data_IF_556401652601
#
_entry.id   IF_556401652601
#
_cell.length_a   1.000
_cell.length_b   1.000
_cell.length_c   1.000
_cell.angle_alpha   90.00
_cell.angle_beta   90.00
_cell.angle_gamma   90.00
#
_symmetry.space_group_name_H-M   'P 1'
#
loop_
_entity.id
_entity.type
_entity.pdbx_description
1 polymer ?
#
# COMPACT_ATOMS: atom_id res chain seq x y z
N UNK A 1 -4.11 18.07 -2.61
CA UNK A 1 -4.72 16.33 -2.73
C UNK A 1 -2.97 15.96 -3.36
N UNK A 2 -2.51 14.68 -3.01
CA UNK A 2 -1.30 14.34 -2.68
C UNK A 2 -1.73 13.62 -4.18
N UNK A 3 -0.26 13.57 -5.53
CA UNK A 3 -0.98 13.02 -7.02
C UNK A 3 -0.58 11.29 -6.45
N UNK A 4 -1.25 10.53 -7.20
CA UNK A 4 -1.19 9.24 -7.34
C UNK A 4 0.43 8.55 -7.31
N UNK A 5 1.25 9.14 -8.08
CA UNK A 5 2.25 8.63 -8.29
C UNK A 5 2.75 9.00 -7.01
N UNK A 6 2.62 10.01 -6.74
CA UNK A 6 3.59 10.41 -4.96
C UNK A 6 3.07 9.43 -4.45
N UNK A 7 2.29 8.98 -4.48
CA UNK A 7 1.42 8.07 -3.13
C UNK A 7 2.33 6.12 -3.56
N UNK A 8 2.42 6.28 -5.06
CA UNK A 8 2.88 5.03 -5.90
C UNK A 8 4.41 5.47 -4.96
N UNK A 9 5.15 6.28 -5.55
CA UNK A 9 6.58 6.18 -5.03
C UNK A 9 6.42 5.63 -3.98
N UNK A 10 5.90 6.35 -2.71
CA UNK A 10 6.40 6.04 -1.29
C UNK A 10 5.95 4.51 -0.76
N UNK A 11 4.72 4.35 -1.62
CA UNK A 11 4.76 2.79 -1.02
C UNK A 11 5.79 1.87 -1.77
N UNK A 12 6.08 2.45 -2.91
CA UNK A 12 7.15 0.98 -3.17
C UNK A 12 8.60 1.46 -2.48
N UNK A 13 8.68 2.71 -2.19
CA UNK A 13 9.88 2.89 -1.14
C UNK A 13 9.72 1.95 0.18
N UNK A 14 8.35 1.96 0.56
CA UNK A 14 8.21 1.08 2.05
C UNK A 14 8.48 -0.23 1.73
N UNK A 15 8.33 -0.74 0.31
CA UNK A 15 8.23 -2.16 0.30
C UNK A 15 9.49 -2.38 0.11
N UNK A 16 10.29 -1.57 -0.50
CA UNK A 16 11.65 -1.43 -0.63
C UNK A 16 12.59 -1.68 0.43
N UNK A 17 12.42 -1.32 1.25
CA UNK A 17 12.74 -0.66 2.94
C UNK A 17 12.71 -2.40 3.65
N UNK A 18 13.75 -2.85 3.84
CA UNK A 18 13.98 -4.06 4.93
C UNK A 18 13.44 -3.74 6.44
N UNK A 19 13.15 -2.72 6.73
CA UNK A 19 12.94 -2.28 8.40
C UNK A 19 11.54 -2.07 8.44
N UNK A 20 10.95 -2.39 7.12
CA UNK A 20 9.25 -2.44 7.56
C UNK A 20 8.66 -4.00 6.88
N UNK A 21 7.60 -4.48 7.10
CA UNK A 21 7.11 -5.68 7.37
C UNK A 21 6.03 -5.40 6.03
N UNK A 22 6.33 -5.22 5.20
CA UNK A 22 5.16 -5.48 4.10
C UNK A 22 4.65 -6.92 3.79
N UNK A 23 3.47 -7.14 3.64
CA UNK A 23 2.79 -8.27 3.09
C UNK A 23 1.65 -7.97 2.00
N UNK A 24 2.26 -8.94 0.95
CA UNK A 24 1.34 -9.42 0.05
C UNK A 24 -0.19 -9.82 0.71
N UNK A 25 -1.45 -9.37 0.05
CA UNK A 25 -2.46 -10.25 0.75
C UNK A 25 -3.16 -10.65 -0.69
N UNK A 26 -3.72 -12.00 -0.78
CA UNK A 26 -5.03 -12.61 -1.21
C UNK A 26 -5.85 -11.83 -1.54
N UNK A 27 -6.40 -11.47 -3.02
CA UNK A 27 -7.62 -10.99 -3.09
C UNK A 27 -8.51 -11.85 -4.11
N UNK A 28 -9.65 -12.19 -3.58
CA UNK A 28 -10.27 -13.59 -4.83
C UNK A 28 -10.80 -12.53 -5.85
N UNK A 29 -10.68 -11.26 -6.16
CA UNK A 29 -11.24 -10.29 -7.26
C UNK A 29 -9.36 -10.31 -7.91
N UNK A 30 -8.46 -10.74 -7.75
CA UNK A 30 -6.98 -11.04 -7.95
C UNK A 30 -6.98 -11.76 -9.17
N UNK A 31 -8.29 -11.84 -10.32
CA UNK A 31 -8.12 -12.57 -11.45
C UNK A 31 -6.70 -12.06 -12.46
N UNK A 32 -6.34 -10.75 -11.80
CA UNK A 32 -5.15 -10.39 -12.83
C UNK A 32 -3.77 -10.63 -12.12
N UNK A 33 -3.61 -11.45 -10.97
CA UNK A 33 -2.30 -11.23 -10.33
C UNK A 33 -2.08 -12.65 -9.87
N UNK A 34 -0.79 -13.09 -10.17
CA UNK A 34 -0.59 -14.26 -9.78
C UNK A 34 -0.53 -14.87 -8.54
N UNK A 35 -1.33 -16.26 -8.49
CA UNK A 35 -1.83 -16.95 -7.36
C UNK A 35 -2.90 -16.42 -6.26
N UNK A 36 -3.59 -15.35 -6.79
CA UNK A 36 -4.45 -14.45 -6.29
C UNK A 36 -4.05 -13.21 -5.01
N UNK A 37 -2.32 -13.29 -5.39
CA UNK A 37 -2.24 -12.70 -4.46
C UNK A 37 -1.98 -11.46 -5.01
N UNK A 38 -2.67 -9.59 -4.57
CA UNK A 38 -2.40 -8.45 -4.79
C UNK A 38 -0.90 -7.77 -3.94
N UNK A 39 -0.24 -7.40 -4.79
CA UNK A 39 0.88 -6.66 -4.40
C UNK A 39 0.54 -5.64 -3.21
N UNK A 40 1.82 -5.57 -2.09
CA UNK A 40 1.41 -4.33 -1.18
C UNK A 40 1.14 -2.99 -1.94
N UNK A 41 1.63 -2.51 -2.37
CA UNK A 41 1.53 -1.18 -2.99
C UNK A 41 -0.15 -1.12 -3.61
N UNK A 42 -0.49 -2.32 -4.03
CA UNK A 42 -1.78 -2.46 -5.33
C UNK A 42 -2.79 -2.38 -3.61
N UNK A 43 -2.89 -3.10 -3.12
CA UNK A 43 -4.24 -3.23 -1.76
C UNK A 43 -3.58 -1.78 -0.98
N UNK A 44 -2.64 -0.89 -1.05
CA UNK A 44 -2.81 0.22 -0.56
C UNK A 44 -3.41 1.30 -1.49
N UNK A 45 -3.05 1.41 -2.42
CA UNK A 45 -3.73 2.20 -3.54
C UNK A 45 -4.90 2.03 -3.66
N UNK A 46 -5.34 0.84 -4.29
CA UNK A 46 -6.66 0.42 -4.03
C UNK A 46 -7.78 0.90 -2.67
N UNK A 47 -6.91 0.85 -1.42
CA UNK A 47 -8.11 1.11 -0.20
C UNK A 47 -8.15 2.80 -0.57
N UNK A 48 -6.99 3.37 -1.01
CA UNK A 48 -7.04 4.69 -1.47
C UNK A 48 -7.88 5.25 -2.35
N UNK A 49 -8.08 4.47 -3.49
CA UNK A 49 -8.85 4.50 -4.40
C UNK A 49 -10.17 4.38 -4.44
N UNK A 50 -10.67 3.47 -3.41
CA UNK A 50 -11.90 3.00 -3.09
C UNK A 50 -12.67 4.33 -1.80
N UNK A 51 -11.41 4.75 -0.65
CA UNK A 51 -11.84 5.99 -0.18
C UNK A 51 -11.42 7.22 -0.07
N UNK A 52 -12.17 7.73 -0.77
CA UNK A 52 -11.84 9.41 -1.66
C UNK A 52 -11.83 10.19 -0.33
N UNK A 53 -11.84 10.11 0.94
CA UNK A 53 -12.16 10.93 2.05
C UNK A 53 -11.10 10.76 2.80
N UNK A 54 -10.29 9.54 2.66
CA UNK A 54 -8.96 9.46 3.55
C UNK A 54 -7.92 10.46 2.94
N UNK A 55 -7.03 11.42 3.86
CA UNK A 55 -6.18 11.83 3.54
C UNK A 55 -4.79 11.00 3.02
N UNK A 56 -3.91 11.04 1.98
CA UNK A 56 -3.17 9.76 1.95
C UNK A 56 -1.85 9.94 2.88
N UNK A 57 -2.00 11.55 2.82
CA UNK A 57 -0.50 11.45 3.79
C UNK A 57 -0.48 11.21 5.13
N UNK A 58 -1.47 11.34 5.35
CA UNK A 58 -1.74 10.87 7.15
C UNK A 58 -2.01 9.12 7.10
N UNK A 59 -3.04 8.79 5.88
CA UNK A 59 -2.66 6.92 5.82
C UNK A 59 -0.79 6.32 5.50
N UNK A 60 -0.52 7.18 4.89
CA UNK A 60 1.46 6.45 4.66
C UNK A 60 1.85 6.56 5.73
N UNK A 61 1.46 7.84 6.44
CA UNK A 61 2.64 8.16 7.78
C UNK A 61 2.13 6.76 8.99
N UNK A 62 0.48 6.71 8.96
CA UNK A 62 0.42 5.79 9.85
C UNK A 62 0.24 4.41 9.46
N UNK A 63 0.83 4.14 8.23
CA UNK A 63 1.18 2.99 7.65
C UNK A 63 2.75 2.81 7.97
N UNK A 64 3.26 3.47 7.88
CA UNK A 64 4.37 3.28 8.34
C UNK A 64 4.71 2.85 9.64
N UNK A 65 4.26 4.06 10.01
CA UNK A 65 4.20 3.40 11.90
C UNK A 65 3.72 2.39 12.41
N UNK A 66 3.00 1.80 11.32
CA UNK A 66 2.45 0.08 11.58
C UNK A 66 3.56 -1.04 11.32
N UNK A 67 3.94 -0.71 10.08
CA UNK A 67 4.72 -1.73 9.72
C UNK A 67 6.18 -1.56 10.19
N UNK A 68 6.66 -1.03 10.82
CA UNK A 68 8.13 -0.87 11.42
C UNK A 68 8.75 -2.13 11.89
N UNK A 69 9.69 -2.50 12.19
CA UNK A 69 10.18 -3.47 12.82
C UNK A 69 10.00 -2.74 14.00
N UNK A 70 9.90 -3.44 14.89
CA UNK A 70 10.36 -3.31 16.32
C UNK A 70 11.69 -4.53 16.72
#
# INVERSE_FOLDING_TARGET
MMPEAEIIERLTALQDDSSMVTKAAYSPAADAWPDNQMPFVEIHLAYLRAHKQVDPRHYLSNLELMIKKR
#
